data_IF_175051362388
#
_entry.id   IF_175051362388
#
_cell.length_a   1.000
_cell.length_b   1.000
_cell.length_c   1.000
_cell.angle_alpha   90.00
_cell.angle_beta   90.00
_cell.angle_gamma   90.00
#
_symmetry.space_group_name_H-M   'P 1'
#
loop_
_entity.id
_entity.type
_entity.pdbx_description
1 polymer ?
#
# COMPACT_ATOMS: atom_id res chain seq x y z
N UNK A 1 4.18 -28.42 14.51
CA UNK A 1 5.47 -27.25 14.48
C UNK A 1 4.85 -26.58 15.90
N UNK A 2 5.93 -26.79 16.43
CA UNK A 2 5.80 -25.86 17.75
C UNK A 2 6.20 -23.96 17.14
N UNK A 3 5.88 -23.13 18.18
CA UNK A 3 6.26 -21.74 17.74
C UNK A 3 7.60 -21.17 17.57
N UNK A 4 8.20 -21.79 18.26
CA UNK A 4 9.65 -21.57 18.26
C UNK A 4 10.38 -22.60 16.87
N UNK A 5 9.99 -23.72 16.31
CA UNK A 5 10.71 -23.95 15.28
C UNK A 5 10.23 -23.29 14.04
N UNK A 6 8.55 -22.56 14.20
CA UNK A 6 8.60 -21.90 13.00
C UNK A 6 9.22 -21.02 13.16
N UNK A 7 9.57 -19.90 14.20
CA UNK A 7 9.79 -18.44 14.20
C UNK A 7 11.65 -19.24 13.29
N UNK A 8 12.21 -20.33 13.50
CA UNK A 8 13.56 -20.35 12.96
C UNK A 8 13.34 -21.23 11.74
N UNK A 9 12.44 -21.74 10.82
CA UNK A 9 12.13 -21.86 9.65
C UNK A 9 12.19 -20.82 9.06
N UNK A 10 11.47 -19.65 9.52
CA UNK A 10 11.09 -18.18 8.86
C UNK A 10 12.46 -17.59 9.19
N UNK A 11 13.41 -17.46 9.82
CA UNK A 11 14.56 -16.95 10.20
C UNK A 11 15.60 -17.71 8.76
N UNK A 12 15.98 -19.09 8.87
CA UNK A 12 15.95 -19.44 7.67
C UNK A 12 15.89 -19.33 6.43
N UNK A 13 14.30 -19.05 6.27
CA UNK A 13 14.07 -19.00 4.79
C UNK A 13 14.37 -17.68 4.34
N UNK A 14 14.41 -16.54 4.92
CA UNK A 14 14.72 -15.52 5.34
C UNK A 14 16.16 -14.88 4.65
N UNK A 15 16.91 -15.50 5.05
CA UNK A 15 18.14 -15.86 4.57
C UNK A 15 18.84 -16.60 3.44
N UNK A 16 17.98 -17.28 3.08
CA UNK A 16 18.15 -18.15 1.31
C UNK A 16 17.91 -17.83 0.68
N UNK A 17 16.59 -16.60 1.14
CA UNK A 17 15.92 -15.94 -0.44
C UNK A 17 15.81 -14.79 -0.41
N UNK A 18 17.20 -14.26 0.38
CA UNK A 18 17.79 -12.78 0.86
C UNK A 18 16.52 -11.77 0.64
N UNK A 19 15.59 -12.12 1.78
CA UNK A 19 14.42 -11.74 1.80
C UNK A 19 14.44 -10.66 2.94
N UNK A 20 13.08 -10.08 3.37
CA UNK A 20 12.88 -8.55 4.63
C UNK A 20 11.71 -9.00 4.57
N UNK A 21 11.06 -9.07 5.75
CA UNK A 21 9.74 -8.99 6.73
C UNK A 21 8.82 -7.48 6.76
N UNK A 22 8.07 -6.66 5.88
CA UNK A 22 7.70 -5.61 6.60
C UNK A 22 6.69 -5.65 6.58
N UNK A 23 6.17 -5.34 8.26
CA UNK A 23 4.94 -5.34 8.75
C UNK A 23 4.76 -3.71 9.63
N UNK A 24 2.75 -4.21 9.28
CA UNK A 24 2.02 -3.00 9.20
C UNK A 24 2.00 -2.76 10.97
N UNK A 25 1.81 -1.90 11.43
CA UNK A 25 1.80 -1.58 12.81
C UNK A 25 0.80 -2.15 13.54
N UNK A 26 -0.28 -2.62 12.62
CA UNK A 26 -1.49 -3.28 13.10
C UNK A 26 -0.94 -4.70 13.37
N UNK A 27 -0.12 -5.38 12.99
CA UNK A 27 -0.31 -6.44 13.04
C UNK A 27 -0.20 -7.63 14.14
N UNK A 28 0.08 -8.55 14.78
CA UNK A 28 -0.26 -9.54 15.96
C UNK A 28 1.03 -9.32 16.30
N UNK A 29 1.28 -9.44 17.69
CA UNK A 29 3.01 -8.88 18.64
C UNK A 29 3.93 -9.83 17.83
N UNK A 30 3.63 -11.33 17.78
CA UNK A 30 4.38 -12.35 16.97
C UNK A 30 4.89 -12.34 15.57
N UNK A 31 3.98 -10.92 15.07
CA UNK A 31 4.69 -10.72 13.51
C UNK A 31 5.18 -9.63 13.64
N UNK A 32 5.09 -8.65 14.39
CA UNK A 32 5.96 -8.09 14.53
C UNK A 32 7.32 -8.10 15.07
N UNK A 33 7.83 -9.14 15.57
CA UNK A 33 8.75 -9.55 16.28
C UNK A 33 10.14 -9.91 15.76
N UNK A 34 9.48 -10.61 14.34
CA UNK A 34 10.26 -11.24 13.68
C UNK A 34 10.32 -10.04 12.15
N UNK A 35 9.46 -9.20 12.11
CA UNK A 35 9.73 -8.21 11.29
C UNK A 35 11.19 -7.50 10.81
N UNK A 36 11.72 -6.96 10.05
CA UNK A 36 12.83 -6.72 9.92
C UNK A 36 12.45 -4.69 9.78
N UNK A 37 11.48 -4.79 9.51
CA UNK A 37 10.87 -3.11 9.47
C UNK A 37 9.37 -2.90 9.95
N UNK A 38 8.71 -2.04 10.83
CA UNK A 38 7.75 -1.31 11.68
C UNK A 38 7.64 -0.49 10.87
N UNK A 39 5.94 -0.05 10.37
CA UNK A 39 5.57 1.09 10.43
C UNK A 39 4.08 1.55 9.78
N UNK A 40 4.18 2.23 9.27
CA UNK A 40 3.08 2.55 8.55
C UNK A 40 2.43 2.66 7.27
N UNK A 41 2.29 2.89 6.60
CA UNK A 41 1.78 2.67 4.90
C UNK A 41 2.71 2.93 3.92
N UNK A 42 3.25 4.45 4.56
CA UNK A 42 4.40 5.21 3.60
C UNK A 42 5.58 5.06 3.93
N UNK A 43 5.68 4.69 4.83
CA UNK A 43 7.31 4.14 5.82
C UNK A 43 7.31 2.69 4.97
N UNK A 44 6.76 1.71 5.49
CA UNK A 44 7.31 0.60 4.80
C UNK A 44 7.04 0.60 3.30
N UNK A 45 6.05 1.35 2.59
CA UNK A 45 6.57 1.16 0.86
C UNK A 45 7.99 2.00 0.60
N UNK A 46 8.57 2.99 1.31
CA UNK A 46 9.59 3.66 1.09
C UNK A 46 10.49 2.72 1.51
N UNK A 47 10.48 1.81 2.76
CA UNK A 47 11.59 0.66 2.98
C UNK A 47 11.28 -0.04 1.85
N UNK A 48 10.18 -0.71 1.20
CA UNK A 48 10.62 -1.79 0.22
C UNK A 48 11.02 -0.87 -1.01
N UNK A 49 11.39 0.34 -1.13
CA UNK A 49 12.14 0.88 -2.16
C UNK A 49 13.45 0.60 -1.75
N UNK A 50 13.77 0.77 -0.96
CA UNK A 50 15.26 1.11 0.04
C UNK A 50 16.21 0.04 0.16
N UNK A 51 15.86 -1.09 0.39
CA UNK A 51 16.35 -2.49 0.10
C UNK A 51 16.77 -2.84 -0.69
N UNK A 52 17.99 -3.33 -0.31
CA UNK A 52 18.79 -4.79 -1.92
C UNK A 52 18.19 -5.73 -1.30
N UNK A 53 17.21 -6.57 -0.33
CA UNK A 53 16.33 -7.86 -0.84
C UNK A 53 16.18 -7.71 -1.96
N UNK A 54 16.12 -9.35 -2.45
CA UNK A 54 15.15 -9.77 -4.05
C UNK A 54 13.79 -9.88 -3.29
N UNK A 55 13.32 -10.25 -2.20
CA UNK A 55 11.88 -10.34 -1.66
C UNK A 55 11.57 -9.79 -0.63
N UNK A 56 10.47 -9.64 -0.83
CA UNK A 56 9.59 -8.90 0.15
C UNK A 56 8.75 -9.52 0.74
N UNK A 57 8.15 -9.99 2.16
CA UNK A 57 7.02 -10.30 2.38
C UNK A 57 6.32 -9.48 3.31
N UNK A 58 5.60 -8.76 2.77
CA UNK A 58 4.63 -7.47 3.09
C UNK A 58 3.72 -8.50 3.80
N UNK A 59 3.48 -8.09 5.41
CA UNK A 59 2.94 -7.99 6.33
C UNK A 59 1.83 -7.08 6.58
N UNK A 60 0.97 -7.01 5.43
CA UNK A 60 -0.08 -5.76 5.98
C UNK A 60 -1.51 -5.75 4.91
N UNK A 61 -1.58 -5.35 4.09
CA UNK A 61 -3.21 -5.51 3.37
C UNK A 61 -2.60 -5.69 1.75
N UNK A 62 -3.59 -5.68 0.89
CA UNK A 62 -3.53 -6.16 -0.52
C UNK A 62 -2.92 -4.82 -1.20
N UNK A 63 -4.11 -3.45 -1.03
CA UNK A 63 -3.05 -2.64 -1.59
C UNK A 63 -1.69 -2.13 -1.17
N UNK A 64 -1.35 -2.45 0.32
CA UNK A 64 -0.15 -2.05 0.68
C UNK A 64 1.25 -2.62 0.09
N UNK A 65 0.87 -4.15 -0.26
CA UNK A 65 1.25 -5.28 -1.06
C UNK A 65 1.95 -4.84 -2.40
N UNK A 66 0.69 -4.30 -2.94
CA UNK A 66 0.45 -3.71 -4.41
C UNK A 66 1.47 -2.34 -4.48
N UNK A 67 1.30 -1.67 -3.84
CA UNK A 67 2.26 -0.57 -3.42
C UNK A 67 3.74 -0.31 -3.71
N UNK A 68 3.97 -1.73 -2.98
CA UNK A 68 5.63 -1.91 -2.63
C UNK A 68 5.76 -2.52 -3.90
N UNK A 69 5.22 -3.56 -4.75
CA UNK A 69 5.25 -3.76 -5.88
C UNK A 69 5.24 -3.31 -6.94
N UNK A 70 4.70 -2.21 -7.29
CA UNK A 70 4.49 -0.96 -8.39
C UNK A 70 6.08 -0.19 -7.87
N UNK A 71 6.39 -0.30 -6.82
CA UNK A 71 7.77 0.81 -6.48
C UNK A 71 9.23 0.03 -6.80
N UNK A 72 8.67 -1.40 -6.82
CA UNK A 72 10.05 -2.30 -6.51
C UNK A 72 9.88 -3.46 -7.59
N UNK A 73 9.34 -2.85 -8.73
CA UNK A 73 9.20 -4.27 -10.18
C UNK A 73 9.64 -4.62 -10.68
N UNK A 74 11.39 -5.14 -9.94
CA UNK A 74 12.38 -6.19 -10.04
C UNK A 74 12.27 -6.90 -9.30
N UNK A 75 11.39 -6.87 -7.87
CA UNK A 75 11.34 -7.92 -6.77
C UNK A 75 10.55 -8.53 -6.59
N UNK A 76 10.62 -9.46 -6.08
CA UNK A 76 9.64 -10.58 -5.47
C UNK A 76 8.58 -10.07 -4.39
N UNK A 77 7.37 -9.25 -4.37
CA UNK A 77 6.82 -9.23 -3.30
C UNK A 77 5.27 -10.24 -3.28
N UNK A 78 5.66 -10.71 -1.72
CA UNK A 78 4.79 -11.87 -1.07
C UNK A 78 3.71 -10.93 -0.14
N UNK A 79 2.42 -11.29 -0.38
CA UNK A 79 1.13 -11.14 0.67
C UNK A 79 1.24 -12.61 1.31
N UNK A 80 1.39 -12.57 2.72
CA UNK A 80 0.99 -13.99 3.39
C UNK A 80 -0.34 -14.40 3.61
N UNK A 81 -1.41 -13.55 2.93
CA UNK A 81 -2.90 -13.95 3.26
C UNK A 81 -3.78 -12.73 2.05
N UNK A 82 -3.85 -13.75 0.93
CA UNK A 82 -4.13 -13.13 -0.65
C UNK A 82 -5.65 -12.34 -0.44
N UNK A 83 -6.51 -13.15 0.72
CA UNK A 83 -7.76 -12.34 1.19
C UNK A 83 -7.49 -11.08 2.54
N UNK A 84 -6.75 -10.54 3.01
CA UNK A 84 -6.25 -9.51 3.79
C UNK A 84 -6.20 -8.02 2.79
N UNK A 85 -7.41 -7.51 2.60
CA UNK A 85 -8.11 -6.49 1.72
C UNK A 85 -8.38 -5.37 2.98
N UNK A 86 -8.87 -4.61 2.34
CA UNK A 86 -9.38 -3.06 3.29
C UNK A 86 -10.71 -2.22 2.44
N UNK A 87 -11.82 -2.45 3.41
CA UNK A 87 -13.27 -2.13 3.20
C UNK A 87 -13.07 -0.65 2.13
N UNK A 88 -12.03 0.19 3.07
CA UNK A 88 -12.27 1.65 2.15
C UNK A 88 -11.86 1.34 0.84
N UNK A 89 -10.35 0.51 0.52
CA UNK A 89 -9.69 0.17 -1.10
C UNK A 89 -10.92 -0.46 -1.82
N UNK A 90 -11.73 -1.36 -1.35
CA UNK A 90 -12.92 -1.83 -1.89
C UNK A 90 -13.86 -0.77 -2.14
N UNK A 91 -14.25 0.53 -1.78
CA UNK A 91 -15.03 1.66 -1.95
C UNK A 91 -15.09 2.37 -3.43
N UNK A 92 -14.28 1.65 -4.29
CA UNK A 92 -13.93 2.00 -5.82
C UNK A 92 -13.62 1.33 -6.20
N UNK A 93 -13.72 1.37 -7.66
CA UNK A 93 -12.87 0.26 -8.55
C UNK A 93 -12.80 1.01 -10.04
N UNK A 94 -11.71 0.52 -10.24
CA UNK A 94 -11.28 1.22 -11.56
C UNK A 94 -12.31 1.41 -12.88
N UNK A 95 -12.96 0.47 -12.74
CA UNK A 95 -14.79 1.48 -13.32
C UNK A 95 -15.35 2.06 -13.28
N UNK A 96 -15.76 2.04 -12.24
CA UNK A 96 -16.33 3.09 -11.75
C UNK A 96 -15.72 4.71 -11.48
N UNK A 97 -14.63 4.77 -11.41
CA UNK A 97 -13.79 6.03 -11.33
C UNK A 97 -13.49 6.68 -13.05
N UNK A 98 -13.32 5.53 -13.99
CA UNK A 98 -13.11 6.16 -15.08
C UNK A 98 -14.65 6.13 -15.70
N UNK A 99 -15.90 6.14 -15.38
CA UNK A 99 -16.96 6.70 -15.24
C UNK A 99 -17.46 7.37 -14.82
N UNK A 100 -16.49 7.98 -13.45
CA UNK A 100 -16.67 9.67 -12.70
C UNK A 100 -15.97 10.32 -13.54
N UNK A 101 -14.72 9.94 -14.07
CA UNK A 101 -13.70 10.84 -15.00
C UNK A 101 -14.60 11.77 -15.92
N UNK A 102 -15.79 10.34 -17.05
CA UNK A 102 -16.05 10.67 -18.39
C UNK A 102 -17.06 12.02 -17.88
N UNK A 103 -17.75 12.25 -16.69
CA UNK A 103 -18.38 13.09 -16.04
C UNK A 103 -17.53 14.36 -15.56
N UNK A 104 -16.46 14.19 -15.18
CA UNK A 104 -15.51 15.76 -15.11
C UNK A 104 -14.68 14.77 -15.63
N UNK A 105 -14.43 15.38 -16.77
CA UNK A 105 -13.14 15.51 -17.81
C UNK A 105 -11.86 16.70 -17.52
N UNK A 106 -12.24 17.89 -16.85
CA UNK A 106 -11.89 18.80 -16.06
C UNK A 106 -11.12 18.59 -14.57
N UNK A 107 -11.85 17.84 -13.85
CA UNK A 107 -10.99 17.26 -12.47
C UNK A 107 -9.85 16.50 -12.64
N UNK A 108 -8.61 16.92 -11.83
CA UNK A 108 -7.55 16.02 -11.61
C UNK A 108 -7.99 15.15 -10.24
N UNK A 109 -7.66 13.43 -10.88
CA UNK A 109 -8.08 12.50 -9.67
C UNK A 109 -6.71 12.72 -8.67
N UNK A 110 -7.09 12.66 -7.37
CA UNK A 110 -6.19 12.23 -6.01
C UNK A 110 -6.91 11.77 -5.85
N UNK A 111 -5.83 10.11 -5.60
CA UNK A 111 -6.29 9.17 -5.05
C UNK A 111 -5.88 8.82 -3.70
N UNK A 112 -5.99 8.73 -2.95
CA UNK A 112 -6.01 8.19 -1.44
C UNK A 112 -4.80 7.01 -1.23
N UNK A 113 -3.62 6.44 -0.93
CA UNK A 113 -3.00 5.35 -1.24
C UNK A 113 -4.08 3.95 -0.77
N UNK A 114 -5.07 4.05 -0.12
CA UNK A 114 -5.99 2.97 1.12
C UNK A 114 -6.80 2.84 -0.49
N UNK A 115 -6.15 2.41 -1.67
CA UNK A 115 -7.11 1.95 -3.47
C UNK A 115 -6.07 0.83 -4.07
N UNK A 116 -6.46 -0.12 -4.88
CA UNK A 116 -5.89 -0.70 -5.57
C UNK A 116 -5.27 -0.35 -6.59
N UNK A 117 -4.19 -1.24 -6.67
CA UNK A 117 -2.99 -0.27 -7.97
C UNK A 117 -4.02 0.07 -9.41
N UNK A 118 -5.31 -0.76 -9.91
CA UNK A 118 -6.15 -0.70 -10.95
C UNK A 118 -6.65 0.98 -10.66
N UNK A 119 -7.23 1.44 -9.38
CA UNK A 119 -7.86 2.42 -9.81
C UNK A 119 -6.62 3.24 -9.46
N UNK A 120 -5.64 3.25 -8.98
CA UNK A 120 -4.39 4.55 -9.00
C UNK A 120 -3.66 4.23 -10.51
N UNK A 121 -3.98 3.32 -11.50
CA UNK A 121 -3.77 3.29 -12.60
C UNK A 121 -4.50 4.21 -13.51
N UNK A 122 -6.19 4.74 -12.88
CA UNK A 122 -6.64 5.57 -13.44
C UNK A 122 -6.75 6.94 -12.78
N UNK A 123 -5.65 7.02 -12.11
CA UNK A 123 -5.76 8.54 -10.88
C UNK A 123 -4.60 9.25 -11.59
N UNK A 124 -4.05 10.74 -11.31
CA UNK A 124 -3.18 11.51 -11.46
C UNK A 124 -2.59 11.75 -10.51
N UNK A 125 -2.42 11.76 -9.58
CA UNK A 125 -1.64 11.31 -8.53
C UNK A 125 -2.30 11.20 -7.25
N UNK A 126 -1.19 10.27 -6.47
CA UNK A 126 -1.51 9.47 -5.15
C UNK A 126 -1.28 10.58 -3.55
N UNK A 127 -2.06 10.08 -2.68
CA UNK A 127 -1.56 11.12 -1.75
C UNK A 127 -2.02 9.89 -0.38
N UNK A 128 -1.41 10.38 0.77
CA UNK A 128 -1.48 9.73 2.07
C UNK A 128 -1.99 10.73 2.49
N UNK A 129 -2.71 10.56 3.64
CA UNK A 129 -3.14 11.25 5.27
C UNK A 129 -1.65 12.22 5.32
N UNK A 130 -0.57 12.52 5.67
CA UNK A 130 0.58 12.88 6.00
C UNK A 130 0.37 13.77 4.94
N UNK A 131 0.15 14.01 3.40
CA UNK A 131 0.41 15.05 2.66
C UNK A 131 -0.67 15.34 1.50
N UNK A 132 -2.00 14.85 1.94
CA UNK A 132 -3.16 15.20 1.04
C UNK A 132 -3.73 16.69 0.59
N UNK A 133 -3.20 17.36 2.02
CA UNK A 133 -3.95 19.23 1.81
C UNK A 133 -2.40 19.62 0.90
N UNK A 134 -1.24 19.26 1.23
CA UNK A 134 0.05 19.69 0.24
C UNK A 134 -0.29 19.57 -1.02
N UNK A 135 -0.48 18.37 -1.45
CA UNK A 135 -0.88 17.78 -2.67
C UNK A 135 -1.87 18.74 -3.37
N UNK A 136 -2.94 18.95 -2.52
CA UNK A 136 -4.38 19.48 -3.36
C UNK A 136 -4.13 20.88 -3.75
N UNK A 137 -3.15 21.66 -2.61
CA UNK A 137 -3.13 23.25 -3.08
C UNK A 137 -2.22 23.38 -4.31
N UNK A 138 -2.03 22.08 -4.93
CA UNK A 138 -0.77 22.93 -5.98
C UNK A 138 -1.39 22.37 -7.23
N UNK A 139 -2.89 21.94 -6.82
CA UNK A 139 -3.45 21.71 -8.31
C UNK A 139 -4.45 22.53 -8.70
N UNK A 140 -4.49 23.30 -9.67
CA UNK A 140 -4.94 24.46 -10.03
C UNK A 140 -6.73 23.71 -10.76
N UNK A 141 -7.91 24.02 -10.44
CA UNK A 141 -9.30 23.27 -10.95
C UNK A 141 -9.32 22.27 -10.23
N UNK A 142 -10.97 21.97 -10.22
CA UNK A 142 -11.69 20.66 -9.76
C UNK A 142 -10.85 19.40 -9.49
N UNK A 143 -11.27 18.96 -7.86
CA UNK A 143 -10.42 17.67 -7.68
C UNK A 143 -11.22 16.46 -7.47
N UNK A 144 -11.29 15.31 -7.97
CA UNK A 144 -12.19 14.38 -7.98
C UNK A 144 -11.24 13.44 -6.88
N UNK A 145 -11.56 13.44 -5.50
CA UNK A 145 -11.09 12.66 -4.51
C UNK A 145 -11.49 11.53 -4.25
N UNK A 146 -10.51 10.30 -3.99
CA UNK A 146 -10.90 8.69 -4.12
C UNK A 146 -10.01 8.35 -2.84
N UNK A 147 -10.71 7.36 -2.07
CA UNK A 147 -11.97 6.61 -2.06
C UNK A 147 -12.88 7.51 -0.88
N UNK A 148 -11.68 8.01 0.33
CA UNK A 148 -12.13 8.58 1.58
C UNK A 148 -12.64 9.78 1.34
N UNK A 149 -13.83 9.65 1.49
CA UNK A 149 -15.17 11.37 1.69
C UNK A 149 -14.84 11.98 2.83
N UNK A 150 -14.18 11.55 3.83
CA UNK A 150 -13.90 11.91 4.84
C UNK A 150 -12.70 12.96 5.02
N UNK A 151 -11.62 12.03 4.00
CA UNK A 151 -10.22 12.57 4.40
C UNK A 151 -10.57 13.95 2.80
N UNK A 152 -11.21 13.75 2.15
CA UNK A 152 -11.14 14.72 0.73
C UNK A 152 -12.60 15.65 1.09
N UNK A 153 -13.22 15.18 2.31
CA UNK A 153 -13.87 16.75 2.99
C UNK A 153 -13.09 17.81 3.84
N UNK A 154 -11.63 16.87 4.23
CA UNK A 154 -10.87 17.65 5.55
C UNK A 154 -10.09 18.22 4.32
N UNK A 155 -9.46 17.77 3.54
CA UNK A 155 -8.62 18.66 2.20
C UNK A 155 -9.55 19.80 1.75
#
# INVERSE_FOLDING_TARGET
MGYEELIERIVELKEERNAVILAHNYQPGEVQDIADFLGDSLGLSRKAAETDADVIVFCGVRFMAETAAVLCPDKLVLLPDPMAGCPLADMVTAEALRRKKAERPDATVVCYVNSYADVKAESDVCCTSANAVQIVEKIEGPVLFVPDQYLGSYV
#
